data_IF_229439462596
#
_entry.id   IF_229439462596
#
_cell.length_a   1.000
_cell.length_b   1.000
_cell.length_c   1.000
_cell.angle_alpha   90.00
_cell.angle_beta   90.00
_cell.angle_gamma   90.00
#
_symmetry.space_group_name_H-M   'P 1'
#
loop_
_entity.id
_entity.type
_entity.pdbx_description
1 polymer ?
#
# COMPACT_ATOMS: atom_id res chain seq x y z
N UNK A 1 13.36 18.66 -8.99
CA UNK A 1 12.78 17.48 -7.55
C UNK A 1 12.45 18.42 -6.19
N UNK A 2 10.77 18.89 -6.55
CA UNK A 2 10.56 19.70 -4.90
C UNK A 2 10.46 19.14 -3.92
N UNK A 3 11.10 19.63 -2.92
CA UNK A 3 11.71 18.99 -1.34
C UNK A 3 10.94 19.95 -0.03
N UNK A 4 10.18 18.69 0.65
CA UNK A 4 10.18 19.46 2.06
C UNK A 4 10.32 18.51 2.87
N UNK A 5 10.61 19.11 3.97
CA UNK A 5 11.11 18.30 4.99
C UNK A 5 9.87 18.19 6.39
N UNK A 6 9.75 17.11 7.40
CA UNK A 6 9.10 17.70 8.65
C UNK A 6 9.24 16.39 9.33
N UNK A 7 9.23 16.37 10.49
CA UNK A 7 9.04 15.71 11.66
C UNK A 7 7.68 15.19 12.25
N UNK A 8 7.17 13.35 11.99
CA UNK A 8 6.56 13.27 13.02
C UNK A 8 6.79 12.03 13.45
N UNK A 9 5.90 11.70 14.70
CA UNK A 9 6.71 10.22 15.00
C UNK A 9 7.66 9.87 15.06
N UNK A 10 8.73 10.51 15.59
CA UNK A 10 10.00 10.42 15.38
C UNK A 10 10.31 10.16 13.74
N UNK A 11 10.00 10.72 12.85
CA UNK A 11 10.36 10.03 11.66
C UNK A 11 10.68 11.28 10.73
N UNK A 12 12.09 11.86 10.42
CA UNK A 12 12.42 12.88 9.43
C UNK A 12 11.78 12.24 8.02
N UNK A 13 10.55 13.30 7.42
CA UNK A 13 9.93 12.60 6.38
C UNK A 13 10.66 14.05 5.71
N UNK A 14 10.99 13.19 4.24
CA UNK A 14 11.24 14.27 3.22
C UNK A 14 10.41 13.65 1.76
N UNK A 15 9.65 14.50 1.27
CA UNK A 15 8.54 14.86 0.04
C UNK A 15 9.17 15.02 -1.19
N UNK A 16 8.91 14.38 -1.89
CA UNK A 16 9.84 14.32 -3.24
C UNK A 16 8.50 14.45 -4.15
N UNK A 17 8.50 15.34 -5.26
CA UNK A 17 7.48 14.23 -6.53
C UNK A 17 8.39 14.04 -7.31
N UNK A 18 8.41 12.89 -8.27
CA UNK A 18 8.86 12.27 -9.25
C UNK A 18 7.84 11.92 -10.55
N UNK A 19 8.53 11.85 -11.86
CA UNK A 19 8.03 11.05 -12.44
C UNK A 19 7.46 9.52 -12.01
N UNK A 20 6.43 9.70 -13.06
CA UNK A 20 5.64 8.09 -13.05
C UNK A 20 6.27 7.28 -14.38
N UNK A 21 5.91 6.22 -14.81
CA UNK A 21 6.28 4.98 -15.54
C UNK A 21 5.97 5.34 -16.83
N UNK A 22 4.59 6.53 -16.82
CA UNK A 22 4.10 6.94 -17.83
C UNK A 22 4.70 8.82 -18.30
N UNK A 23 5.12 9.69 -19.27
CA UNK A 23 5.99 11.12 -18.77
C UNK A 23 4.86 11.92 -18.76
N UNK A 24 3.73 11.82 -18.55
CA UNK A 24 2.60 13.07 -18.77
C UNK A 24 2.11 13.09 -17.05
N UNK A 25 2.54 12.10 -16.54
CA UNK A 25 2.22 11.50 -14.52
C UNK A 25 3.47 11.52 -13.88
N UNK A 26 2.80 12.11 -12.39
CA UNK A 26 4.11 12.20 -11.52
C UNK A 26 3.57 11.82 -10.75
N UNK A 27 4.34 11.69 -9.35
CA UNK A 27 3.93 10.52 -8.34
C UNK A 27 4.51 11.44 -7.30
N UNK A 28 3.45 11.40 -6.21
CA UNK A 28 3.87 11.95 -4.83
C UNK A 28 4.88 10.78 -3.53
N UNK A 29 5.91 11.16 -3.08
CA UNK A 29 6.86 10.14 -2.39
C UNK A 29 7.29 10.51 -1.25
N UNK A 30 7.23 10.09 -0.41
CA UNK A 30 7.96 10.26 0.98
C UNK A 30 8.75 9.25 1.25
N UNK A 31 10.39 9.94 1.77
CA UNK A 31 11.46 9.27 1.98
C UNK A 31 11.37 8.98 3.90
N UNK A 32 11.32 7.83 4.41
CA UNK A 32 11.49 7.92 5.83
C UNK A 32 12.72 7.62 6.17
N UNK A 33 13.05 8.28 7.08
CA UNK A 33 14.55 7.91 8.26
C UNK A 33 14.24 8.47 10.07
N UNK A 34 14.52 7.32 10.62
CA UNK A 34 14.29 7.67 11.88
C UNK A 34 15.42 8.93 12.43
N UNK A 35 14.99 9.90 13.07
CA UNK A 35 15.14 11.06 13.57
C UNK A 35 16.78 10.87 14.55
N UNK A 36 16.21 9.72 15.87
CA UNK A 36 17.60 9.22 16.31
C UNK A 36 17.51 8.16 16.26
N UNK A 37 18.79 7.10 15.84
CA UNK A 37 18.64 5.61 15.02
C UNK A 37 18.99 5.32 16.14
N UNK A 38 18.20 4.03 16.17
CA UNK A 38 18.22 3.02 16.94
C UNK A 38 19.67 1.93 17.49
N UNK A 39 19.56 1.61 18.67
CA UNK A 39 20.98 0.35 18.63
C UNK A 39 20.77 -0.74 17.59
N UNK A 40 21.49 -0.37 16.73
CA UNK A 40 21.73 -1.75 16.00
C UNK A 40 22.91 -2.51 14.96
N UNK A 41 22.96 -3.85 15.06
CA UNK A 41 23.85 -4.41 14.57
C UNK A 41 24.48 -4.15 13.17
N UNK A 42 25.84 -4.00 12.96
CA UNK A 42 26.40 -3.60 11.76
C UNK A 42 26.22 -3.62 10.46
N UNK A 43 25.08 -4.13 10.32
CA UNK A 43 24.45 -4.92 8.88
C UNK A 43 23.89 -3.05 8.20
N UNK A 44 23.79 -3.32 7.32
CA UNK A 44 22.90 -2.35 6.13
C UNK A 44 21.71 -3.11 5.94
N UNK A 45 20.65 -2.36 6.38
CA UNK A 45 18.84 -3.31 6.08
C UNK A 45 18.99 -2.77 4.54
N UNK A 46 18.19 -3.47 3.45
CA UNK A 46 17.96 -3.12 2.27
C UNK A 46 16.45 -2.42 2.48
N UNK A 47 16.58 -1.33 1.29
CA UNK A 47 15.67 -0.33 1.38
C UNK A 47 13.97 -0.70 1.16
N UNK A 48 13.06 0.07 1.63
CA UNK A 48 11.26 -0.93 2.18
C UNK A 48 10.82 0.32 1.64
N UNK A 49 9.94 0.07 0.67
CA UNK A 49 8.86 0.39 -0.52
C UNK A 49 7.39 -0.08 -0.09
N UNK A 50 6.46 1.14 0.25
CA UNK A 50 5.55 1.04 0.93
C UNK A 50 4.18 1.24 -0.38
N UNK A 51 3.68 0.42 -0.20
CA UNK A 51 2.11 0.80 -1.44
C UNK A 51 0.79 0.89 -0.78
N UNK A 52 0.06 1.68 -1.01
CA UNK A 52 -1.11 1.77 0.01
C UNK A 52 -2.07 1.10 -0.67
N UNK A 53 -3.15 0.63 -0.08
CA UNK A 53 -4.44 -0.02 -0.87
C UNK A 53 -5.86 1.62 -1.89
N UNK A 54 -6.73 0.95 -2.34
CA UNK A 54 -7.28 1.70 -3.11
C UNK A 54 -8.16 2.43 -2.61
N UNK A 55 -8.48 3.84 -2.89
CA UNK A 55 -8.82 4.52 -1.89
C UNK A 55 -7.88 5.84 -0.66
N UNK A 56 -6.53 5.29 -0.68
CA UNK A 56 -6.08 5.66 0.35
C UNK A 56 -4.76 6.29 -0.40
N UNK A 57 -3.60 6.53 0.72
CA UNK A 57 -2.51 7.49 0.50
C UNK A 57 -1.35 7.03 1.37
N UNK A 58 -0.08 7.63 0.72
CA UNK A 58 1.28 6.90 1.55
C UNK A 58 1.45 7.11 2.64
N UNK A 59 1.10 7.81 3.88
CA UNK A 59 0.93 8.80 4.91
C UNK A 59 0.12 7.67 5.87
N UNK A 60 -0.52 6.83 5.22
CA UNK A 60 -1.21 5.88 5.86
C UNK A 60 -0.24 4.46 6.89
N UNK A 61 0.76 4.37 6.10
CA UNK A 61 1.69 3.71 6.36
C UNK A 61 2.95 4.35 7.75
N UNK A 62 2.41 5.64 7.81
CA UNK A 62 3.60 6.13 9.11
C UNK A 62 3.52 5.29 10.24
N UNK A 63 2.10 5.22 10.69
CA UNK A 63 1.74 4.46 11.91
C UNK A 63 2.26 3.44 12.25
N UNK A 64 2.65 2.55 10.73
CA UNK A 64 3.10 1.26 10.99
C UNK A 64 5.01 1.57 10.73
N UNK A 65 5.24 2.36 10.05
CA UNK A 65 6.62 2.55 10.07
C UNK A 65 7.17 3.27 11.27
N UNK A 66 7.03 3.77 11.99
CA UNK A 66 7.29 4.11 13.22
C UNK A 66 7.66 3.28 13.99
N UNK A 67 7.01 2.04 13.95
CA UNK A 67 7.01 1.04 14.42
C UNK A 67 7.66 -0.54 14.23
N UNK A 68 8.31 -0.46 13.36
CA UNK A 68 8.95 -1.57 12.51
C UNK A 68 10.34 -1.27 14.09
N UNK A 69 10.99 -2.65 14.10
CA UNK A 69 12.00 -2.84 15.20
C UNK A 69 13.26 -2.97 14.71
N UNK A 70 14.47 -2.66 15.27
CA UNK A 70 15.35 -2.39 14.56
C UNK A 70 15.97 -4.12 14.17
N UNK A 71 16.83 -4.15 13.42
CA UNK A 71 17.26 -3.05 12.21
C UNK A 71 16.79 -2.60 11.52
N UNK A 72 15.56 -3.48 11.03
CA UNK A 72 14.43 -2.17 9.42
C UNK A 72 14.39 -0.81 10.34
N UNK A 73 13.89 -0.24 11.48
CA UNK A 73 13.47 0.58 11.87
C UNK A 73 14.67 1.79 11.40
N UNK A 74 16.04 1.63 11.40
CA UNK A 74 16.74 2.33 10.71
C UNK A 74 17.03 2.50 9.15
N UNK A 75 16.51 1.96 8.67
CA UNK A 75 16.69 1.60 7.21
C UNK A 75 16.22 2.78 6.50
N UNK A 76 15.84 2.92 4.87
CA UNK A 76 15.61 3.87 3.93
C UNK A 76 14.40 3.16 3.54
N UNK A 77 13.34 4.09 4.10
CA UNK A 77 12.13 3.42 3.92
C UNK A 77 10.77 4.52 3.07
N UNK A 78 10.42 4.33 2.00
CA UNK A 78 9.95 4.80 0.48
C UNK A 78 8.41 4.60 0.90
N UNK A 79 7.82 5.99 0.99
CA UNK A 79 5.84 5.38 0.41
C UNK A 79 5.45 6.50 -0.73
N UNK A 80 4.75 5.96 -1.25
CA UNK A 80 4.69 7.15 -2.83
C UNK A 80 2.68 6.73 -2.97
N UNK A 81 2.44 7.89 -3.70
CA UNK A 81 0.77 7.54 -4.13
C UNK A 81 0.66 7.03 -5.47
N UNK A 82 -0.09 6.29 -5.46
CA UNK A 82 -0.95 5.55 -6.65
C UNK A 82 -0.82 7.19 -7.68
N UNK A 83 -0.50 7.24 -8.77
CA UNK A 83 -0.60 8.20 -10.21
C UNK A 83 -2.23 8.63 -9.67
N UNK A 84 -3.33 8.05 -9.58
CA UNK A 84 -5.22 8.70 -9.68
C UNK A 84 -5.25 8.56 -7.83
N UNK A 85 -4.43 8.52 -6.95
CA UNK A 85 -4.62 8.35 -5.45
C UNK A 85 -4.02 9.49 -4.72
N UNK A 86 -4.35 10.28 -3.64
CA UNK A 86 -3.32 11.13 -2.67
C UNK A 86 -3.27 12.12 -3.40
N UNK A 87 -1.99 12.69 -3.08
CA UNK A 87 -1.61 13.90 -3.34
C UNK A 87 -0.56 13.62 -5.20
N UNK A 88 -0.36 12.51 -5.22
CA UNK A 88 -0.65 12.27 -7.05
C UNK A 88 -1.42 12.33 -7.94
N UNK A 89 -2.86 12.02 -7.64
CA UNK A 89 -4.18 12.68 -7.92
C UNK A 89 -4.48 13.87 -8.11
N UNK A 90 -3.75 14.73 -7.07
CA UNK A 90 -4.13 16.40 -7.00
C UNK A 90 -3.06 17.10 -8.60
N UNK A 91 -1.76 16.35 -8.58
CA UNK A 91 -0.74 17.00 -9.26
C UNK A 91 -1.64 16.43 -10.71
N UNK A 92 -2.06 15.23 -10.56
CA UNK A 92 -2.14 14.83 -12.49
C UNK A 92 -3.76 15.30 -13.08
N UNK A 93 -3.99 15.91 -12.13
CA UNK A 93 -6.07 16.41 -12.36
C UNK A 93 -6.20 16.48 -13.70
N UNK A 94 -5.00 17.06 -14.07
CA UNK A 94 -5.32 17.61 -15.74
C UNK A 94 -5.22 16.64 -16.71
N UNK A 95 -4.86 15.34 -16.19
CA UNK A 95 -4.15 13.76 -17.26
C UNK A 95 -4.59 12.74 -16.68
N UNK A 96 -5.48 12.54 -16.19
CA UNK A 96 -6.32 11.50 -15.36
C UNK A 96 -7.51 10.93 -15.93
N UNK A 97 -6.52 9.85 -16.78
CA UNK A 97 -7.79 8.73 -17.51
C UNK A 97 -8.93 8.63 -17.01
N UNK A 98 -9.91 8.09 -18.02
CA UNK A 98 -11.20 7.69 -17.70
C UNK A 98 -11.38 6.24 -16.76
N UNK A 99 -10.21 5.37 -17.23
CA UNK A 99 -9.93 3.89 -17.20
C UNK A 99 -8.66 3.63 -15.98
N UNK A 100 -8.32 3.15 -15.12
CA UNK A 100 -7.22 2.84 -14.01
C UNK A 100 -6.89 1.13 -14.80
N UNK A 101 -5.85 1.14 -15.15
CA UNK A 101 -4.50 -0.20 -15.43
C UNK A 101 -4.12 -0.82 -14.57
N UNK A 102 -4.05 -1.77 -13.54
CA UNK A 102 -3.35 -2.20 -12.63
C UNK A 102 -1.72 -2.50 -12.93
N UNK A 103 -1.72 -2.58 -14.00
CA UNK A 103 -0.28 -2.98 -14.52
C UNK A 103 0.53 -1.32 -14.08
N UNK A 104 0.02 -0.34 -14.45
CA UNK A 104 0.24 1.12 -14.29
C UNK A 104 0.51 1.25 -12.93
N UNK A 105 0.14 0.82 -12.10
CA UNK A 105 0.41 1.23 -10.33
C UNK A 105 2.23 -0.12 -10.65
N UNK A 106 1.88 -1.10 -11.22
CA UNK A 106 3.34 -2.25 -10.98
C UNK A 106 4.57 -1.32 -11.52
N UNK A 107 4.36 -0.92 -12.81
CA UNK A 107 5.51 0.78 -13.95
C UNK A 107 5.59 1.51 -13.04
N UNK A 108 4.99 1.93 -12.27
CA UNK A 108 5.39 3.05 -11.03
C UNK A 108 6.34 2.81 -9.89
N UNK A 109 6.02 1.30 -9.46
CA UNK A 109 6.75 0.76 -8.52
C UNK A 109 8.36 0.62 -9.06
N UNK A 110 8.18 -0.09 -10.28
CA UNK A 110 9.38 -0.10 -11.14
C UNK A 110 10.13 1.17 -11.45
N UNK A 111 9.33 2.29 -11.54
CA UNK A 111 9.99 3.61 -11.85
C UNK A 111 10.48 4.31 -10.28
N UNK A 112 10.04 4.37 -9.07
CA UNK A 112 10.30 4.59 -8.04
C UNK A 112 11.44 3.71 -7.64
N UNK A 113 12.31 2.29 -8.23
CA UNK A 113 13.28 1.43 -7.74
C UNK A 113 14.04 2.56 -8.51
N UNK A 114 13.82 2.68 -10.25
CA UNK A 114 15.18 3.08 -11.20
C UNK A 114 15.04 4.64 -10.55
N UNK A 115 14.39 5.84 -9.91
CA UNK A 115 14.55 7.22 -9.69
C UNK A 115 15.16 7.08 -8.38
N UNK A 116 14.87 6.04 -7.23
CA UNK A 116 16.06 6.48 -5.82
C UNK A 116 17.09 5.55 -6.26
N UNK A 117 17.63 4.02 -7.32
CA UNK A 117 18.45 4.09 -7.61
C UNK A 117 18.18 2.61 -6.45
N UNK A 118 17.15 1.61 -6.16
CA UNK A 118 17.24 1.11 -5.05
C UNK A 118 17.98 -0.09 -5.83
N UNK A 119 18.22 -0.90 -4.63
CA UNK A 119 18.75 -2.34 -5.11
C UNK A 119 18.13 -3.26 -3.89
N UNK A 120 17.50 -4.67 -4.62
CA UNK A 120 16.58 -5.98 -4.13
C UNK A 120 16.29 -5.02 -2.48
N UNK A 121 15.49 -3.83 -3.08
CA UNK A 121 14.30 -3.47 -1.87
C UNK A 121 13.57 -4.34 -1.65
N UNK A 122 12.67 -4.18 -0.13
CA UNK A 122 11.44 -4.91 0.58
C UNK A 122 10.40 -4.46 -0.11
N UNK A 123 9.63 -5.08 -0.63
CA UNK A 123 7.80 -4.80 -1.15
C UNK A 123 7.30 -4.88 0.14
N UNK A 124 6.69 -3.81 0.60
CA UNK A 124 5.38 -4.17 1.18
C UNK A 124 4.27 -3.45 0.93
N UNK A 125 3.40 -4.04 0.52
CA UNK A 125 1.63 -3.44 -0.36
C UNK A 125 0.67 -4.28 0.82
N UNK A 126 -0.57 -3.15 0.48
CA UNK A 126 -1.41 -3.10 1.34
C UNK A 126 -2.73 -3.16 0.20
N UNK A 127 -3.28 -4.67 -0.30
CA UNK A 127 -4.62 -5.17 -0.82
C UNK A 127 -4.14 -4.64 -2.38
N UNK A 128 -4.74 -3.86 -3.14
CA UNK A 128 -4.11 -3.31 -4.22
C UNK A 128 -2.88 -3.09 -4.26
N UNK A 129 -2.40 -2.33 -3.39
CA UNK A 129 -0.54 -2.17 -3.04
C UNK A 129 0.24 -3.34 -3.50
N UNK A 130 -0.31 -4.26 -2.89
CA UNK A 130 0.05 -5.86 -2.08
C UNK A 130 0.36 -6.52 -3.92
N UNK A 131 -0.69 -6.53 -4.13
CA UNK A 131 -1.32 -6.79 -5.68
C UNK A 131 -0.23 -6.56 -7.13
N UNK A 132 0.27 -4.98 -6.77
CA UNK A 132 0.69 -4.47 -8.06
C UNK A 132 1.83 -4.91 -7.34
N UNK A 133 2.59 -5.08 -6.58
CA UNK A 133 4.07 -5.70 -6.32
C UNK A 133 4.70 -7.04 -7.07
N UNK A 134 3.12 -8.01 -6.57
CA UNK A 134 3.54 -9.05 -7.49
C UNK A 134 3.72 -8.94 -8.71
N UNK A 135 3.26 -7.92 -9.85
CA UNK A 135 2.84 -8.15 -10.76
C UNK A 135 4.14 -7.27 -11.30
N UNK A 136 5.36 -6.43 -10.42
CA UNK A 136 6.39 -5.60 -10.56
C UNK A 136 7.06 -6.74 -10.54
N UNK A 137 7.48 -7.44 -10.04
CA UNK A 137 8.50 -8.66 -9.39
C UNK A 137 8.20 -9.52 -10.70
N UNK A 138 6.98 -10.09 -11.35
CA UNK A 138 7.16 -10.51 -12.35
C UNK A 138 7.41 -9.87 -13.91
N UNK A 139 6.88 -8.45 -13.59
CA UNK A 139 7.42 -8.17 -14.73
C UNK A 139 9.41 -7.75 -14.99
N UNK A 140 9.48 -7.53 -13.96
CA UNK A 140 11.05 -7.52 -13.60
C UNK A 140 11.79 -8.41 -12.26
N UNK A 141 11.67 -9.80 -12.78
CA UNK A 141 12.11 -10.89 -11.49
C UNK A 141 13.62 -10.22 -10.83
N UNK A 142 13.56 -10.47 -10.02
CA UNK A 142 14.82 -10.07 -8.85
C UNK A 142 15.43 -8.67 -8.55
N UNK A 143 13.69 -7.64 -8.54
CA UNK A 143 13.78 -6.32 -8.79
C UNK A 143 13.92 -6.14 -6.60
N UNK A 144 13.05 -7.27 -6.28
CA UNK A 144 12.77 -7.36 -4.76
C UNK A 144 13.68 -8.09 -3.98
N UNK A 145 14.11 -7.88 -2.77
CA UNK A 145 14.26 -9.22 -1.87
C UNK A 145 13.40 -10.09 -1.16
N UNK A 146 12.19 -9.81 -0.96
CA UNK A 146 10.91 -10.10 -0.47
C UNK A 146 9.95 -8.94 -0.17
N UNK A 147 8.56 -10.00 -0.50
CA UNK A 147 7.50 -8.67 -0.75
C UNK A 147 6.68 -9.41 0.71
N UNK A 148 6.38 -8.39 1.53
CA UNK A 148 5.44 -8.34 2.56
C UNK A 148 3.82 -7.66 1.94
N UNK A 149 2.96 -8.85 1.75
CA UNK A 149 1.35 -8.61 0.92
C UNK A 149 0.51 -8.45 2.61
N UNK A 150 0.00 -7.34 2.52
CA UNK A 150 -0.97 -7.21 3.84
C UNK A 150 -2.38 -7.20 2.60
N UNK A 151 -2.89 -8.23 3.03
CA UNK A 151 -4.43 -8.67 2.96
C UNK A 151 -4.79 -8.57 1.18
N UNK A 152 -3.62 -9.17 0.51
CA UNK A 152 -3.74 -8.55 -1.15
C UNK A 152 -4.93 -9.10 -1.76
N UNK A 153 -5.50 -8.18 -2.78
CA UNK A 153 -7.07 -8.30 -3.43
C UNK A 153 -6.13 -8.86 -4.79
N UNK A 154 -5.89 -9.72 -4.87
CA UNK A 154 -5.44 -10.83 -6.12
C UNK A 154 -6.54 -12.02 -6.10
N UNK A 155 -7.44 -12.19 -7.45
CA UNK A 155 -7.71 -13.77 -7.41
C UNK A 155 -8.19 -14.75 -8.49
N UNK A 156 -8.19 -15.92 -8.20
CA UNK A 156 -8.27 -16.58 -9.67
C UNK A 156 -9.58 -16.07 -10.34
N UNK A 157 -8.98 -16.32 -11.46
CA UNK A 157 -10.52 -15.77 -12.60
C UNK A 157 -11.85 -16.40 -12.62
N UNK A 158 -11.75 -17.65 -12.33
CA UNK A 158 -13.06 -18.41 -11.54
C UNK A 158 -13.64 -17.53 -10.64
N UNK A 159 -13.29 -16.61 -9.88
CA UNK A 159 -14.11 -15.72 -8.52
C UNK A 159 -13.83 -14.71 -8.72
N UNK A 160 -13.34 -14.10 -9.51
CA UNK A 160 -13.28 -12.43 -9.75
C UNK A 160 -14.70 -11.90 -10.77
N UNK A 161 -15.00 -10.84 -10.26
CA UNK A 161 -16.13 -9.89 -10.98
C UNK A 161 -15.50 -9.12 -12.16
N UNK A 162 -15.40 -9.25 -13.63
CA UNK A 162 -14.48 -8.02 -14.47
C UNK A 162 -16.29 -7.64 -14.71
N UNK A 163 -16.50 -6.67 -14.61
CA UNK A 163 -17.77 -5.62 -14.61
C UNK A 163 -17.48 -4.48 -15.09
N UNK A 164 -18.20 -3.33 -15.87
CA UNK A 164 -18.14 -2.33 -16.24
C UNK A 164 -18.29 -1.37 -14.70
N UNK A 165 -17.67 -0.22 -14.86
CA UNK A 165 -18.22 0.72 -13.53
C UNK A 165 -19.25 0.61 -13.42
N UNK A 166 -20.59 0.61 -14.09
CA UNK A 166 -21.87 1.04 -13.69
C UNK A 166 -22.39 -0.46 -13.37
N UNK A 167 -22.04 -1.71 -13.85
CA UNK A 167 -22.51 -2.88 -12.96
C UNK A 167 -21.47 -3.36 -11.74
N UNK A 168 -20.52 -3.08 -11.86
CA UNK A 168 -19.49 -3.05 -10.37
C UNK A 168 -19.94 -2.46 -8.95
N UNK A 169 -20.53 -3.57 -8.33
CA UNK A 169 -20.71 -3.32 -7.06
C UNK A 169 -19.90 -1.95 -5.80
N UNK A 170 -18.98 -2.88 -5.72
CA UNK A 170 -17.90 -1.90 -5.25
C UNK A 170 -17.23 -0.37 -5.94
N UNK A 171 -17.74 -0.08 -7.07
CA UNK A 171 -17.22 1.25 -7.77
C UNK A 171 -18.77 2.24 -7.53
N UNK A 172 -20.14 1.26 -7.50
CA UNK A 172 -21.02 1.79 -7.18
C UNK A 172 -21.22 2.63 -5.87
N UNK A 173 -20.86 1.30 -5.14
CA UNK A 173 -20.93 1.87 -3.47
C UNK A 173 -20.25 3.44 -3.28
N UNK A 174 -18.96 3.26 -3.92
CA UNK A 174 -17.93 3.98 -3.62
C UNK A 174 -18.65 5.74 -4.46
N UNK A 175 -18.70 5.59 -6.18
CA UNK A 175 -19.22 7.00 -6.25
C UNK A 175 -20.76 7.11 -5.12
N UNK A 176 -21.48 6.65 -4.87
CA UNK A 176 -22.63 6.80 -4.06
C UNK A 176 -22.22 7.22 -2.45
N UNK A 177 -21.02 7.41 -2.17
CA UNK A 177 -20.67 7.97 -0.80
C UNK A 177 -20.43 9.33 -0.56
N UNK A 178 -20.25 9.90 0.46
CA UNK A 178 -20.02 11.37 0.57
C UNK A 178 -18.66 11.86 0.06
N UNK A 179 -18.26 12.67 0.02
CA UNK A 179 -16.63 13.19 -0.29
C UNK A 179 -16.68 14.66 -0.28
N UNK A 180 -17.34 15.15 0.46
CA UNK A 180 -17.33 17.05 0.84
C UNK A 180 -17.82 16.70 2.37
N UNK A 181 -17.41 17.96 3.01
CA UNK A 181 -17.06 18.35 4.40
C UNK A 181 -17.20 20.08 4.41
N UNK A 182 -17.47 20.24 5.23
CA UNK A 182 -17.32 21.73 5.74
C UNK A 182 -15.80 22.29 6.12
N UNK A 183 -15.37 21.11 6.92
CA UNK A 183 -14.12 21.37 7.88
C UNK A 183 -13.94 19.40 7.99
N UNK A 184 -12.49 19.60 8.23
CA UNK A 184 -11.30 18.30 9.10
C UNK A 184 -12.34 17.59 10.07
N UNK A 185 -12.94 18.79 10.81
CA UNK A 185 -13.60 18.12 12.26
C UNK A 185 -14.68 17.42 11.97
N UNK A 186 -15.83 18.30 10.89
CA UNK A 186 -17.06 17.60 10.44
C UNK A 186 -17.11 16.76 9.95
N UNK A 187 -15.41 16.58 8.97
CA UNK A 187 -15.32 15.03 8.20
C UNK A 187 -15.08 13.52 9.41
N UNK A 188 -14.17 14.00 10.44
CA UNK A 188 -14.12 13.32 11.42
C UNK A 188 -15.01 12.57 12.11
N UNK A 189 -16.36 13.77 12.51
CA UNK A 189 -17.13 13.23 13.65
C UNK A 189 -17.83 12.47 12.74
N UNK A 190 -18.25 12.51 11.26
CA UNK A 190 -19.24 11.89 10.04
C UNK A 190 -18.70 10.66 10.11
N UNK A 191 -17.02 9.99 9.85
CA UNK A 191 -16.36 8.75 9.50
C UNK A 191 -16.87 7.83 11.34
N UNK A 192 -16.34 8.71 12.09
CA UNK A 192 -16.78 8.00 13.55
C UNK A 192 -18.03 7.54 13.78
N UNK A 193 -19.24 8.14 13.29
CA UNK A 193 -20.44 6.98 13.21
C UNK A 193 -20.53 5.84 12.91
N UNK A 194 -19.65 5.64 11.97
CA UNK A 194 -19.41 4.20 11.16
C UNK A 194 -18.43 3.22 11.70
N UNK A 195 -18.85 1.78 12.45
CA UNK A 195 -18.28 0.98 12.68
C UNK A 195 -17.17 1.05 12.28
N UNK A 196 -17.05 0.43 11.03
CA UNK A 196 -15.65 0.69 10.01
C UNK A 196 -14.47 1.90 10.41
N UNK A 197 -14.67 2.68 11.12
CA UNK A 197 -13.91 3.57 11.23
C UNK A 197 -13.67 4.26 12.51
N UNK A 198 -14.37 3.85 13.62
CA UNK A 198 -14.28 3.34 14.89
C UNK A 198 -13.49 2.05 15.05
N UNK A 199 -13.60 1.31 14.27
CA UNK A 199 -11.93 0.04 14.04
C UNK A 199 -10.72 0.91 14.26
N UNK A 200 -10.63 1.65 13.40
CA UNK A 200 -8.91 1.65 13.38
C UNK A 200 -8.21 2.50 13.90
N UNK A 201 -7.06 2.95 14.43
CA UNK A 201 -6.12 3.10 14.78
C UNK A 201 -5.93 4.75 14.62
N UNK A 202 -6.32 5.68 16.39
CA UNK A 202 -6.86 6.74 15.99
C UNK A 202 -5.74 7.64 15.24
N UNK A 203 -4.36 7.46 15.16
CA UNK A 203 -3.63 7.85 14.58
C UNK A 203 -3.54 7.55 13.07
N UNK A 204 -4.23 6.35 12.21
CA UNK A 204 -4.73 6.42 11.20
C UNK A 204 -5.71 6.94 11.17
N UNK A 205 -6.39 7.31 11.42
CA UNK A 205 -7.63 7.77 10.84
C UNK A 205 -7.61 9.32 11.24
N UNK A 206 -6.54 10.17 11.78
CA UNK A 206 -6.35 11.54 12.01
C UNK A 206 -5.32 11.73 10.70
N UNK A 207 -4.34 11.01 10.31
CA UNK A 207 -3.59 10.70 8.83
C UNK A 207 -4.31 10.46 7.90
N UNK A 208 -5.22 9.89 7.94
CA UNK A 208 -6.60 9.95 6.63
C UNK A 208 -7.07 11.18 6.29
N UNK A 209 -7.61 12.07 7.59
CA UNK A 209 -7.99 13.23 7.31
C UNK A 209 -7.37 13.92 6.85
N UNK A 210 -6.12 14.16 7.91
CA UNK A 210 -5.00 15.48 7.40
C UNK A 210 -4.46 15.17 6.15
N UNK A 211 -4.40 13.97 5.38
CA UNK A 211 -3.57 14.19 3.60
C UNK A 211 -4.49 13.52 3.30
N UNK A 212 -5.79 12.93 3.68
CA UNK A 212 -6.57 12.34 2.36
C UNK A 212 -7.66 13.84 1.79
N UNK A 213 -7.35 14.99 2.24
CA UNK A 213 -8.22 15.85 2.50
C UNK A 213 -7.52 16.81 1.04
N UNK A 214 -8.84 17.56 0.52
CA UNK A 214 -8.16 18.63 -0.41
C UNK A 214 -9.18 19.97 0.09
N UNK A 215 -8.56 21.11 -0.02
CA UNK A 215 -9.40 22.37 0.61
C UNK A 215 -10.06 22.48 -0.99
N UNK A 216 -11.02 23.49 -0.97
CA UNK A 216 -11.84 23.34 -1.95
C UNK A 216 -13.00 24.65 -1.39
N UNK A 217 -13.50 25.82 -2.68
CA UNK A 217 -13.81 26.79 -2.18
C UNK A 217 -15.45 25.80 -2.97
N UNK A 218 -16.79 26.15 -2.24
CA UNK A 218 -17.73 26.03 -3.01
C UNK A 218 -18.19 26.51 -3.72
N UNK A 219 -19.33 26.55 -4.80
CA UNK A 219 -20.18 27.43 -5.68
C UNK A 219 -20.96 28.55 -4.90
N UNK A 220 -21.04 28.22 -3.73
CA UNK A 220 -21.77 29.69 -2.96
C UNK A 220 -20.74 30.45 -2.59
N UNK A 221 -19.14 29.80 -2.45
CA UNK A 221 -17.99 30.99 -2.25
C UNK A 221 -18.11 30.26 -0.73
N UNK A 222 -18.36 29.31 -0.19
CA UNK A 222 -18.15 28.71 0.99
C UNK A 222 -16.65 28.15 0.95
N UNK A 223 -15.88 28.17 2.69
CA UNK A 223 -15.29 27.18 2.11
C UNK A 223 -15.54 25.94 2.96
N UNK A 224 -14.73 24.57 1.99
CA UNK A 224 -15.08 23.44 2.64
C UNK A 224 -13.74 22.21 2.18
N UNK A 225 -14.01 21.09 2.39
CA UNK A 225 -12.72 20.09 1.71
C UNK A 225 -13.70 19.13 1.25
N UNK A 226 -12.73 18.38 0.02
CA UNK A 226 -13.28 17.21 -0.22
C UNK A 226 -11.90 16.16 -0.70
N UNK A 227 -12.49 14.74 -0.70
CA UNK A 227 -10.90 13.92 -1.35
C UNK A 227 -10.05 14.11 -2.33
N UNK A 228 -8.95 14.10 -1.97
CA UNK A 228 -7.51 14.05 -2.63
C UNK A 228 -7.89 12.67 -3.60
N UNK A 229 -8.29 11.86 -3.29
CA UNK A 229 -8.58 10.48 -4.10
C UNK A 229 -10.02 10.83 -4.60
N UNK A 230 -10.27 11.31 -6.08
CA UNK A 230 -11.07 11.79 -6.62
C UNK A 230 -12.34 10.03 -6.52
N UNK A 231 -13.76 10.13 -6.04
CA UNK A 231 -14.41 8.66 -6.01
C UNK A 231 -14.65 8.21 -7.47
N UNK A 232 -14.20 8.69 -8.69
CA UNK A 232 -14.23 8.29 -9.84
C UNK A 232 -13.08 7.56 -10.38
N UNK A 233 -12.22 8.01 -9.77
CA UNK A 233 -11.02 7.37 -9.71
C UNK A 233 -10.83 6.35 -9.06
N UNK A 234 -11.04 6.25 -7.60
CA UNK A 234 -11.30 4.93 -6.70
C UNK A 234 -12.33 3.74 -7.17
N UNK A 235 -12.91 4.25 -8.15
CA UNK A 235 -14.09 3.44 -8.63
C UNK A 235 -13.68 2.66 -9.78
N UNK A 236 -13.06 3.56 -10.70
CA UNK A 236 -12.44 2.92 -11.95
C UNK A 236 -10.93 1.93 -11.60
N UNK A 237 -10.69 1.95 -10.20
CA UNK A 237 -9.27 1.02 -9.62
C UNK A 237 -10.05 -0.04 -9.10
N UNK A 238 -11.54 -0.06 -8.54
CA UNK A 238 -12.22 -1.78 -8.57
C UNK A 238 -12.60 -2.06 -9.80
N UNK A 239 -13.24 -1.49 -10.73
CA UNK A 239 -13.57 -1.74 -11.63
C UNK A 239 -13.02 -2.16 -12.51
N UNK A 240 -11.19 -1.94 -12.20
CA UNK A 240 -10.41 -2.16 -12.82
C UNK A 240 -9.89 -2.98 -14.78
N UNK A 241 -9.27 -1.89 -15.42
CA UNK A 241 -9.59 -2.75 -16.89
C UNK A 241 -8.76 -3.50 -17.08
N UNK A 242 -9.09 -4.62 -17.99
CA UNK A 242 -7.42 -5.37 -18.07
C UNK A 242 -7.27 -6.44 -16.93
N UNK A 243 -6.59 -6.82 -16.77
CA UNK A 243 -5.88 -8.08 -16.63
C UNK A 243 -4.61 -8.41 -15.51
N UNK A 244 -4.76 -7.24 -14.98
CA UNK A 244 -3.67 -7.13 -13.58
C UNK A 244 -4.39 -7.30 -12.41
N UNK A 245 -5.49 -7.73 -12.06
CA UNK A 245 -6.02 -8.22 -10.81
C UNK A 245 -5.70 -9.50 -10.68
N UNK A 246 -6.04 -10.54 -12.47
CA UNK A 246 -6.10 -11.96 -12.71
C UNK A 246 -4.55 -12.41 -12.51
N UNK A 247 -3.39 -11.73 -13.32
CA UNK A 247 -2.44 -11.89 -13.90
C UNK A 247 -1.42 -11.65 -12.44
N UNK A 248 -1.89 -10.95 -11.56
CA UNK A 248 -1.29 -10.56 -10.05
C UNK A 248 -1.21 -12.14 -9.19
N UNK A 249 -2.70 -12.69 -9.58
CA UNK A 249 -2.62 -14.01 -9.04
C UNK A 249 -1.84 -14.95 -9.72
N UNK A 250 -2.31 -15.43 -11.05
CA UNK A 250 -1.62 -16.13 -11.91
C UNK A 250 0.15 -16.01 -11.80
N UNK A 251 0.70 -14.75 -11.78
CA UNK A 251 2.02 -14.48 -11.31
C UNK A 251 2.68 -14.88 -10.27
N UNK A 252 2.25 -15.21 -9.34
CA UNK A 252 2.74 -15.31 -8.27
C UNK A 252 3.58 -16.75 -7.96
N UNK A 253 2.83 -17.74 -9.05
CA UNK A 253 3.93 -18.87 -9.02
C UNK A 253 5.32 -18.87 -9.65
N UNK A 254 5.55 -17.67 -10.61
CA UNK A 254 6.93 -17.06 -10.91
C UNK A 254 7.61 -16.59 -10.23
N UNK A 255 7.35 -16.40 -9.39
CA UNK A 255 8.02 -15.27 -8.32
C UNK A 255 8.87 -16.03 -7.71
N UNK A 256 10.19 -15.96 -7.51
CA UNK A 256 11.53 -16.59 -7.04
C UNK A 256 11.81 -16.07 -5.79
N UNK A 257 11.27 -15.12 -5.00
CA UNK A 257 11.86 -14.69 -4.00
C UNK A 257 10.59 -14.98 -2.58
N UNK A 258 11.06 -14.50 -1.10
CA UNK A 258 9.72 -14.95 -0.21
C UNK A 258 9.12 -14.07 -0.73
N UNK A 259 7.96 -14.57 -0.10
CA UNK A 259 6.62 -13.61 0.13
C UNK A 259 6.12 -13.65 1.36
N UNK A 260 5.60 -12.97 2.24
CA UNK A 260 4.62 -13.34 3.44
C UNK A 260 3.37 -12.80 3.27
N UNK A 261 2.67 -13.34 3.21
CA UNK A 261 1.05 -13.13 3.30
C UNK A 261 0.64 -12.67 4.89
N UNK A 262 -0.29 -11.28 4.91
CA UNK A 262 -0.26 -11.32 6.10
C UNK A 262 -2.14 -10.84 5.95
N UNK A 263 -3.08 -11.72 6.64
CA UNK A 263 -4.48 -12.03 6.39
C UNK A 263 -5.52 -11.30 7.37
N UNK A 264 -6.10 -10.47 7.29
CA UNK A 264 -7.27 -10.69 8.86
C UNK A 264 -7.94 -12.28 8.92
N UNK A 265 -8.24 -12.42 10.12
CA UNK A 265 -9.20 -13.67 10.21
C UNK A 265 -10.45 -13.37 9.82
N UNK A 266 -11.17 -12.04 10.47
CA UNK A 266 -12.45 -11.45 9.76
C UNK A 266 -12.37 -10.86 8.61
N UNK A 267 -11.03 -11.16 7.36
CA UNK A 267 -11.39 -10.64 6.33
C UNK A 267 -11.92 -11.14 5.21
N UNK A 268 -13.21 -10.66 4.65
CA UNK A 268 -14.47 -10.72 3.83
C UNK A 268 -13.94 -10.43 2.29
N UNK A 269 -12.36 -9.99 2.07
CA UNK A 269 -11.52 -10.24 0.84
C UNK A 269 -10.71 -11.56 0.94
N UNK A 270 -10.74 -12.05 1.82
CA UNK A 270 -9.26 -13.00 2.10
C UNK A 270 -9.93 -13.86 3.08
N UNK A 271 -10.72 -14.44 2.27
CA UNK A 271 -11.63 -16.10 3.46
C UNK A 271 -10.16 -16.95 3.48
N UNK A 272 -10.21 -17.84 3.96
CA UNK A 272 -9.07 -18.79 4.17
C UNK A 272 -8.87 -19.73 3.66
N UNK A 273 -9.62 -20.38 2.63
CA UNK A 273 -9.38 -21.39 1.55
C UNK A 273 -8.80 -20.01 0.46
N UNK A 274 -8.78 -19.26 0.14
CA UNK A 274 -8.36 -17.76 -0.46
C UNK A 274 -6.87 -17.73 -0.06
N UNK A 275 -6.95 -17.44 0.78
CA UNK A 275 -5.38 -17.25 1.72
C UNK A 275 -4.67 -18.59 1.00
N UNK A 276 -5.43 -19.26 1.62
CA UNK A 276 -4.68 -20.97 1.30
C UNK A 276 -4.41 -20.75 -0.36
N UNK A 277 -5.35 -20.48 -1.32
CA UNK A 277 -4.89 -20.49 -2.63
C UNK A 277 -3.57 -19.69 -3.36
N UNK A 278 -3.87 -17.88 -2.40
CA UNK A 278 -2.66 -17.81 -2.57
C UNK A 278 -1.31 -18.22 -2.45
N UNK A 279 -1.29 -18.65 -0.83
CA UNK A 279 -0.19 -19.19 -0.42
C UNK A 279 0.41 -20.45 -1.10
N UNK A 280 -0.58 -21.19 -1.75
CA UNK A 280 0.28 -22.36 -2.82
C UNK A 280 0.89 -22.08 -4.12
N UNK A 281 0.31 -20.92 -4.33
CA UNK A 281 1.02 -20.46 -5.46
C UNK A 281 2.57 -19.87 -5.34
N UNK A 282 2.69 -19.42 -3.79
CA UNK A 282 4.28 -18.85 -3.72
C UNK A 282 4.95 -19.83 -3.27
N UNK A 283 6.46 -20.13 -4.16
CA UNK A 283 7.54 -21.19 -4.22
C UNK A 283 8.10 -20.45 -3.14
N UNK A 284 8.06 -19.65 -2.51
CA UNK A 284 8.69 -19.42 -1.08
C UNK A 284 7.69 -18.11 -0.04
N UNK A 285 6.86 -19.11 -0.05
CA UNK A 285 5.40 -18.68 0.98
C UNK A 285 5.73 -18.95 2.38
N UNK A 286 5.21 -17.73 2.75
CA UNK A 286 4.91 -17.80 4.42
C UNK A 286 3.35 -17.05 4.85
N UNK A 287 2.76 -17.69 5.72
CA UNK A 287 1.27 -16.72 6.09
C UNK A 287 1.07 -16.51 7.62
N UNK A 288 0.98 -15.49 8.18
CA UNK A 288 0.23 -14.89 8.83
C UNK A 288 -1.35 -14.70 9.12
N UNK A 289 -2.38 -15.03 10.24
CA UNK A 289 -3.58 -14.58 10.13
C UNK A 289 -3.70 -13.78 11.77
N UNK A 290 -3.62 -12.65 11.27
CA UNK A 290 -3.74 -12.16 12.37
C UNK A 290 -5.14 -11.85 12.75
N UNK A 291 -5.84 -12.53 14.21
CA UNK A 291 -6.69 -12.75 14.83
C UNK A 291 -7.72 -10.90 14.69
N UNK A 292 -9.34 -11.59 15.13
CA UNK A 292 -9.95 -10.14 15.35
C UNK A 292 -9.91 -8.68 14.70
N UNK A 293 -9.23 -8.96 12.97
CA UNK A 293 -8.81 -7.71 12.37
C UNK A 293 -9.67 -8.41 11.13
N UNK A 294 -9.88 -7.22 10.34
CA UNK A 294 -10.48 -7.48 8.69
C UNK A 294 -9.53 -6.91 7.97
N UNK A 295 -10.02 -6.53 6.95
CA UNK A 295 -8.69 -6.26 5.29
C UNK A 295 -8.46 -4.99 6.12
N UNK A 296 -8.30 -3.90 6.64
CA UNK A 296 -7.69 -2.60 6.87
C UNK A 296 -6.76 -3.00 8.41
N UNK A 297 -6.26 -4.76 8.26
CA UNK A 297 -5.32 -4.94 9.84
C UNK A 297 -3.68 -3.52 9.59
N UNK A 298 -3.42 -2.85 9.10
CA UNK A 298 -2.28 -1.94 8.52
C UNK A 298 -2.82 -0.52 9.63
N UNK A 299 -4.16 -0.23 9.38
CA UNK A 299 -4.86 0.77 9.63
C UNK A 299 -5.45 0.83 11.00
N UNK A 300 -5.94 -0.86 11.52
CA UNK A 300 -6.41 -1.29 13.12
C UNK A 300 -5.36 -1.32 14.29
N UNK A 301 -4.42 -1.85 13.53
CA UNK A 301 -3.93 -2.75 14.29
C UNK A 301 -2.35 -2.41 13.76
N UNK A 302 -1.54 -1.24 13.19
CA UNK A 302 -0.34 -0.63 13.00
C UNK A 302 0.88 -1.31 13.55
N UNK A 303 0.91 -1.39 15.25
CA UNK A 303 1.78 -2.44 15.86
C UNK A 303 2.06 -3.75 15.76
N UNK A 304 1.05 -4.44 15.35
CA UNK A 304 0.90 -6.18 15.34
C UNK A 304 1.45 -6.08 13.54
N UNK A 305 0.76 -5.04 12.95
CA UNK A 305 1.60 -4.97 11.52
C UNK A 305 2.96 -4.84 11.32
N UNK A 306 3.41 -4.10 12.06
CA UNK A 306 4.87 -3.75 11.89
C UNK A 306 6.05 -4.71 12.72
N UNK A 307 5.43 -5.65 13.59
CA UNK A 307 5.78 -6.58 14.61
C UNK A 307 5.63 -7.98 13.29
N UNK A 308 4.68 -8.28 12.66
CA UNK A 308 4.84 -9.09 11.20
C UNK A 308 5.78 -9.02 10.55
N UNK A 309 5.92 -7.77 9.64
CA UNK A 309 6.52 -7.51 9.06
C UNK A 309 8.36 -7.58 9.19
N UNK A 310 8.55 -6.82 10.66
CA UNK A 310 9.93 -7.12 11.03
C UNK A 310 10.47 -8.85 11.26
N UNK A 311 9.34 -9.10 11.65
CA UNK A 311 9.54 -10.96 12.19
C UNK A 311 9.83 -11.59 11.25
N UNK A 312 9.15 -11.39 9.98
CA UNK A 312 9.29 -12.11 8.65
C UNK A 312 10.91 -11.51 8.42
N UNK A 313 11.16 -10.43 7.70
CA UNK A 313 12.57 -10.03 7.41
C UNK A 313 13.97 -10.29 8.37
N UNK A 314 13.34 -10.55 9.41
CA UNK A 314 14.36 -11.25 10.52
C UNK A 314 15.00 -12.41 10.09
N UNK A 315 14.05 -13.67 9.85
CA UNK A 315 14.04 -14.76 9.26
C UNK A 315 14.57 -14.94 8.21
N UNK A 316 13.88 -14.06 6.93
CA UNK A 316 14.26 -13.95 5.76
C UNK A 316 15.80 -13.38 4.86
N UNK A 317 15.95 -12.25 5.72
CA UNK A 317 17.20 -11.33 5.64
C UNK A 317 18.44 -11.49 6.70
N UNK A 318 17.95 -11.61 7.82
CA UNK A 318 19.19 -12.41 8.77
C UNK A 318 19.54 -13.12 8.76
N UNK A 319 19.44 -14.59 8.46
CA UNK A 319 20.09 -15.50 8.37
C UNK A 319 21.67 -15.73 7.91
N UNK A 320 22.65 -15.82 8.66
CA UNK A 320 24.19 -16.15 8.44
C UNK A 320 23.95 -16.90 6.97
N UNK A 321 25.11 -16.66 6.27
CA UNK A 321 25.35 -17.22 4.68
C UNK A 321 25.37 -19.16 5.46
N UNK A 322 24.52 -19.60 5.63
CA UNK A 322 24.76 -21.03 5.50
C UNK A 322 23.56 -21.98 4.54
N UNK A 323 24.21 -21.58 3.47
CA UNK A 323 23.06 -21.70 2.47
C UNK A 323 22.41 -23.24 1.93
N UNK A 324 22.32 -23.81 2.62
CA UNK A 324 21.91 -25.25 2.53
C UNK A 324 20.54 -25.83 3.23
N UNK A 325 20.44 -24.69 4.41
CA UNK A 325 19.04 -25.38 5.09
C UNK A 325 17.71 -25.11 5.21
N UNK A 326 17.68 -24.03 4.07
CA UNK A 326 16.04 -23.61 3.87
C UNK A 326 15.23 -24.14 3.12
N UNK A 327 16.06 -25.75 2.74
CA UNK A 327 15.15 -26.59 1.60
C UNK A 327 14.49 -28.03 2.59
N UNK A 328 14.38 -27.22 3.66
CA UNK A 328 13.79 -28.74 4.30
C UNK A 328 12.75 -27.56 5.32
N UNK A 329 12.38 -26.59 5.69
CA UNK A 329 11.44 -26.26 6.95
C UNK A 329 10.77 -24.76 6.67
N UNK A 330 10.48 -24.53 5.27
CA UNK A 330 9.28 -23.18 4.78
C UNK A 330 7.86 -24.51 4.15
#
# INVERSE_FOLDING_TARGET
MSVSSTVRSGLSIVRHIVPASTPSFKLACNTYRRTTPLPSPTKATPPIIFTHANGFHKEIWEPVISRLSPPWANGEMYAFDCRNQGDSAVLNKDVLEKHFDWYSYAHDILQIVDTFGLKKAVGVGHSFGASAFFLAEVMRPGTFSAIVAVDPTNFPKEIYMNAPIDDHPMAQLTLKRRDTWKSREECKASLLQKKFFKAWHPEALDLYIEHGMLDVVNEDGSAGITLKCPKYQEATTFACVGTGLYDSFEGMSEIQIPIHIVSGEDSDINPEELVKMKLARCKYGSLEVMKGVGHLLSLEKPQETADQISGFLDRVLELPVEQEQLKARL
#
